data_IF_560440319342
#
_entry.id   IF_560440319342
#
_cell.length_a   1.000
_cell.length_b   1.000
_cell.length_c   1.000
_cell.angle_alpha   90.00
_cell.angle_beta   90.00
_cell.angle_gamma   90.00
#
_symmetry.space_group_name_H-M   'P 1'
#
loop_
_entity.id
_entity.type
_entity.pdbx_description
1 polymer ?
#
# COMPACT_ATOMS: atom_id res chain seq x y z
N UNK A 1 73.13 66.65 -36.60
CA UNK A 1 71.79 67.01 -35.27
C UNK A 1 71.27 65.55 -35.01
N UNK A 2 71.12 65.15 -33.78
CA UNK A 2 70.66 64.20 -33.22
C UNK A 2 69.28 63.74 -33.33
N UNK A 3 68.66 62.45 -33.98
CA UNK A 3 67.68 62.05 -32.98
C UNK A 3 68.13 60.65 -32.92
N UNK A 4 68.07 60.05 -31.87
CA UNK A 4 67.76 58.78 -31.07
C UNK A 4 66.33 58.61 -30.52
N UNK A 5 65.45 58.00 -30.93
CA UNK A 5 64.09 56.99 -29.72
C UNK A 5 64.42 55.70 -29.98
N UNK A 6 64.76 54.76 -29.11
CA UNK A 6 64.40 53.88 -27.90
C UNK A 6 63.42 53.28 -28.51
N UNK A 7 63.73 51.52 -28.02
CA UNK A 7 62.81 51.02 -28.14
C UNK A 7 63.36 50.06 -26.38
N UNK A 8 62.43 49.57 -26.13
CA UNK A 8 62.33 48.43 -25.15
C UNK A 8 61.93 48.60 -23.65
N UNK A 9 60.70 48.67 -23.25
CA UNK A 9 60.61 47.97 -21.73
C UNK A 9 58.67 47.60 -21.27
N UNK A 10 58.75 46.68 -21.98
CA UNK A 10 57.36 46.29 -21.21
C UNK A 10 57.16 44.90 -21.49
N UNK A 11 57.77 43.94 -20.18
CA UNK A 11 57.39 42.66 -20.19
C UNK A 11 57.71 42.28 -19.05
N UNK A 12 57.31 42.08 -17.80
CA UNK A 12 57.47 40.84 -16.47
C UNK A 12 56.92 41.49 -15.39
N UNK A 13 55.50 41.76 -14.92
CA UNK A 13 54.94 41.58 -14.11
C UNK A 13 53.44 40.45 -14.42
N UNK A 14 53.46 38.70 -13.90
CA UNK A 14 52.78 38.36 -14.02
C UNK A 14 52.55 37.02 -13.47
N UNK A 15 53.45 36.38 -12.98
CA UNK A 15 53.92 35.05 -13.10
C UNK A 15 54.06 34.38 -11.86
N UNK A 16 54.14 35.16 -10.89
CA UNK A 16 54.97 34.56 -9.51
C UNK A 16 53.87 34.38 -8.41
N UNK A 17 52.60 35.26 -8.38
CA UNK A 17 51.53 34.78 -7.68
C UNK A 17 50.83 33.57 -7.78
N UNK A 18 50.58 33.05 -9.07
CA UNK A 18 49.69 31.70 -9.29
C UNK A 18 50.43 30.43 -9.03
N UNK A 19 51.82 30.56 -8.86
CA UNK A 19 52.89 29.10 -8.55
C UNK A 19 53.00 29.10 -6.83
N UNK A 20 52.51 30.13 -6.79
CA UNK A 20 52.43 30.24 -4.68
C UNK A 20 51.05 29.55 -4.28
N UNK A 21 50.14 30.13 -4.57
CA UNK A 21 49.14 29.55 -4.55
C UNK A 21 49.14 28.11 -4.66
N UNK A 22 49.09 27.80 -5.62
CA UNK A 22 49.01 26.00 -6.33
C UNK A 22 50.10 25.03 -5.25
N UNK A 23 50.92 25.90 -4.78
CA UNK A 23 52.37 25.17 -4.05
C UNK A 23 51.60 25.09 -2.70
N UNK A 24 50.47 25.98 -2.19
CA UNK A 24 49.68 26.09 -0.99
C UNK A 24 48.69 25.14 -0.80
N UNK A 25 48.45 25.17 -2.07
CA UNK A 25 47.18 23.62 -2.66
C UNK A 25 47.52 22.38 -1.82
N UNK A 26 48.46 22.26 -3.02
CA UNK A 26 49.40 20.67 -3.10
C UNK A 26 49.81 20.67 -1.56
N UNK A 27 50.29 21.39 -0.60
CA UNK A 27 50.75 21.14 0.65
C UNK A 27 49.78 21.16 1.72
N UNK A 28 48.54 21.58 1.73
CA UNK A 28 47.49 21.60 2.21
C UNK A 28 45.72 20.82 2.17
N UNK A 29 46.03 19.96 0.71
CA UNK A 29 45.09 19.48 0.15
C UNK A 29 44.51 18.47 0.93
N UNK A 30 45.28 17.72 1.84
CA UNK A 30 44.80 16.66 3.19
C UNK A 30 43.86 17.56 4.03
N UNK A 31 44.12 18.59 4.53
CA UNK A 31 43.44 19.21 5.83
C UNK A 31 41.73 19.07 5.36
N UNK A 32 41.50 19.43 4.83
CA UNK A 32 39.78 18.83 4.46
C UNK A 32 39.32 17.59 4.38
N UNK A 33 39.89 16.65 3.89
CA UNK A 33 40.06 15.37 4.40
C UNK A 33 39.74 14.99 6.20
N UNK A 34 40.86 15.83 6.63
CA UNK A 34 40.68 15.13 7.87
C UNK A 34 39.41 16.25 8.66
N UNK A 35 39.09 17.15 8.30
CA UNK A 35 37.82 17.81 8.44
C UNK A 35 36.64 17.05 8.09
N UNK A 36 36.49 16.55 6.69
CA UNK A 36 35.31 15.34 6.59
C UNK A 36 35.18 14.55 7.69
N UNK A 37 36.47 13.91 7.96
CA UNK A 37 36.16 12.65 8.75
C UNK A 37 35.25 12.85 10.37
N UNK A 38 35.48 14.10 10.95
CA UNK A 38 35.04 14.11 12.21
C UNK A 38 33.64 15.02 11.95
N UNK A 39 33.46 15.29 10.81
CA UNK A 39 32.03 15.93 10.19
C UNK A 39 30.70 15.09 10.17
N UNK A 40 31.32 13.72 8.98
CA UNK A 40 30.85 12.49 8.93
C UNK A 40 30.45 11.78 10.38
N UNK A 41 31.75 11.46 11.11
CA UNK A 41 31.55 11.18 12.46
C UNK A 41 30.51 11.60 13.18
N UNK A 42 30.55 12.94 12.97
CA UNK A 42 29.44 13.33 13.77
C UNK A 42 28.13 13.51 13.31
N UNK A 43 27.50 13.09 12.23
CA UNK A 43 26.21 13.21 11.36
C UNK A 43 26.05 11.99 11.47
N UNK A 44 27.06 10.65 11.65
CA UNK A 44 26.47 9.27 11.55
C UNK A 44 26.09 9.50 13.14
N UNK A 45 26.65 9.60 14.08
CA UNK A 45 26.53 9.87 15.69
C UNK A 45 24.99 10.14 15.61
N UNK A 46 24.68 11.59 14.97
CA UNK A 46 23.42 12.16 14.75
C UNK A 46 22.43 11.34 14.33
N UNK A 47 22.64 10.66 13.34
CA UNK A 47 21.86 9.70 12.48
C UNK A 47 21.57 8.39 13.25
N UNK A 48 22.35 7.96 13.74
CA UNK A 48 22.16 6.75 14.56
C UNK A 48 21.62 6.89 16.20
N UNK A 49 22.14 7.99 16.48
CA UNK A 49 20.88 8.54 17.51
C UNK A 49 19.69 8.42 18.20
N UNK A 50 18.61 8.46 17.33
CA UNK A 50 17.29 7.66 17.31
C UNK A 50 17.71 5.97 17.50
N UNK A 51 18.44 5.60 18.51
CA UNK A 51 17.93 4.20 18.67
C UNK A 51 16.99 4.14 19.12
N UNK A 52 15.57 2.80 18.50
CA UNK A 52 14.72 2.57 18.99
C UNK A 52 14.93 1.59 20.05
N UNK A 53 14.55 1.96 21.16
CA UNK A 53 14.08 0.96 22.50
C UNK A 53 13.67 0.35 22.16
N UNK A 54 13.94 -1.53 22.86
CA UNK A 54 12.90 -2.16 23.47
C UNK A 54 12.00 -1.58 24.26
N UNK A 55 12.41 -1.10 25.45
CA UNK A 55 11.65 -0.30 26.30
C UNK A 55 10.48 0.64 25.88
N UNK A 56 10.69 1.47 25.22
CA UNK A 56 9.62 2.50 24.15
C UNK A 56 8.82 1.84 23.42
N UNK A 57 9.02 0.68 22.71
CA UNK A 57 8.04 -0.22 22.59
C UNK A 57 7.10 -1.21 23.07
N UNK A 58 7.56 -1.23 24.45
CA UNK A 58 6.57 -1.66 25.62
C UNK A 58 5.54 -0.77 26.27
N UNK A 59 6.42 0.46 26.45
CA UNK A 59 5.37 1.79 26.58
C UNK A 59 4.32 2.16 25.68
N UNK A 60 4.21 2.32 24.53
CA UNK A 60 3.87 2.34 23.52
C UNK A 60 2.57 1.46 23.03
N UNK A 61 2.83 0.17 22.99
CA UNK A 61 2.18 -1.03 23.52
C UNK A 61 1.10 -0.90 24.79
N UNK A 62 1.38 -0.91 25.78
CA UNK A 62 0.81 -0.81 26.87
C UNK A 62 -0.25 0.45 26.70
N UNK A 63 -0.13 1.61 26.31
CA UNK A 63 -0.73 2.86 26.11
C UNK A 63 -1.31 2.31 24.81
N UNK A 64 -1.62 1.67 23.82
CA UNK A 64 -2.08 1.39 22.86
C UNK A 64 -3.27 0.25 23.45
N UNK A 65 -2.95 -0.52 23.88
CA UNK A 65 -3.91 -1.52 24.42
C UNK A 65 -4.83 -1.08 25.42
N UNK A 66 -4.57 0.24 26.32
CA UNK A 66 -5.50 0.62 27.11
C UNK A 66 -6.67 1.60 26.24
N UNK A 67 -6.18 1.87 24.85
CA UNK A 67 -7.02 3.28 24.17
C UNK A 67 -7.74 3.15 22.97
N UNK A 68 -7.30 1.67 21.85
CA UNK A 68 -7.90 1.29 20.89
C UNK A 68 -8.93 0.77 20.93
N UNK A 69 -9.63 1.07 20.39
CA UNK A 69 -10.84 0.36 19.91
C UNK A 69 -11.03 -0.19 18.91
N UNK A 70 -11.71 -1.67 18.74
CA UNK A 70 -11.82 -2.42 17.42
C UNK A 70 -12.14 -1.43 15.99
N UNK A 71 -12.47 0.00 15.93
CA UNK A 71 -12.77 0.40 14.86
C UNK A 71 -11.90 1.37 14.20
N UNK A 72 -11.08 1.71 15.78
CA UNK A 72 -9.42 2.55 15.14
C UNK A 72 -8.48 1.61 14.44
N UNK A 73 -8.32 2.94 13.58
CA UNK A 73 -6.78 2.47 12.63
C UNK A 73 -5.80 2.35 13.49
N UNK A 74 -4.43 1.67 13.60
CA UNK A 74 -3.34 2.05 13.89
C UNK A 74 -2.23 1.89 12.64
N UNK A 75 -1.39 3.08 12.74
CA UNK A 75 -0.25 2.95 11.77
C UNK A 75 0.90 2.88 12.42
N UNK A 76 1.86 2.86 11.59
CA UNK A 76 3.57 3.27 11.71
C UNK A 76 4.10 3.82 11.24
N UNK A 77 4.45 4.90 11.27
CA UNK A 77 5.31 5.74 10.49
C UNK A 77 6.91 5.93 10.66
N UNK A 78 7.88 6.49 9.74
CA UNK A 78 7.17 5.95 8.46
C UNK A 78 6.76 4.61 8.21
N UNK A 79 6.60 4.44 6.40
CA UNK A 79 5.85 3.06 5.98
C UNK A 79 7.17 1.65 6.38
N UNK A 80 8.17 2.13 6.40
CA UNK A 80 9.60 0.99 6.67
C UNK A 80 9.48 0.71 7.95
N UNK A 81 8.82 0.89 8.73
CA UNK A 81 8.74 0.58 10.73
C UNK A 81 7.94 -0.21 10.68
N UNK A 82 6.94 -0.30 9.70
CA UNK A 82 5.95 -1.01 9.75
C UNK A 82 6.00 -2.33 10.39
N UNK A 83 7.45 -3.12 9.47
CA UNK A 83 7.58 -4.72 9.84
C UNK A 83 8.04 -4.78 11.33
N UNK A 84 8.55 -4.04 11.75
CA UNK A 84 8.95 -4.02 13.45
C UNK A 84 7.98 -3.75 14.11
N UNK A 85 7.21 -2.35 13.85
CA UNK A 85 6.20 -2.07 14.53
C UNK A 85 5.03 -3.59 14.83
N UNK A 86 4.75 -4.20 13.98
CA UNK A 86 4.13 -5.67 13.45
C UNK A 86 4.51 -6.58 14.37
N UNK A 87 5.93 -6.67 14.99
CA UNK A 87 6.61 -7.34 15.56
C UNK A 87 6.56 -6.90 17.05
N UNK A 88 6.32 -6.05 17.12
CA UNK A 88 6.61 -5.54 18.95
C UNK A 88 4.93 -4.98 19.04
N UNK A 89 3.98 -4.47 18.80
CA UNK A 89 2.42 -4.25 18.97
C UNK A 89 1.59 -5.82 18.68
N UNK A 90 2.21 -6.81 17.92
CA UNK A 90 1.34 -7.92 17.80
C UNK A 90 0.38 -8.02 17.21
N UNK A 91 -0.28 -8.73 16.75
CA UNK A 91 -1.18 -9.00 16.17
C UNK A 91 -2.77 -8.89 16.06
N UNK A 92 -2.75 -8.44 17.62
CA UNK A 92 -4.45 -8.29 18.49
C UNK A 92 -4.10 -6.03 18.28
N UNK A 93 -3.51 -5.33 18.19
CA UNK A 93 -2.90 -4.26 17.92
C UNK A 93 -3.13 -3.80 16.03
N UNK A 94 -2.08 -5.15 15.46
CA UNK A 94 -1.69 -4.50 14.39
C UNK A 94 -2.66 -6.11 13.19
N UNK A 95 -4.11 -6.20 13.36
CA UNK A 95 -4.44 -6.79 13.31
C UNK A 95 -4.77 -6.82 11.38
N UNK A 96 -5.23 -7.98 10.86
CA UNK A 96 -4.97 -8.12 9.28
C UNK A 96 -5.88 -6.87 8.80
N UNK A 97 -7.23 -6.34 9.20
CA UNK A 97 -7.94 -5.60 8.87
C UNK A 97 -7.38 -3.81 9.12
N UNK A 98 -6.65 -3.69 9.95
CA UNK A 98 -5.68 -2.27 10.13
C UNK A 98 -4.83 -2.80 9.24
N UNK A 99 -3.78 -3.59 8.81
CA UNK A 99 -2.20 -3.68 8.30
C UNK A 99 -2.61 -3.82 6.83
N UNK A 100 -3.71 -4.57 5.82
CA UNK A 100 -4.04 -5.19 5.45
C UNK A 100 -5.07 -4.50 4.48
N UNK A 101 -5.53 -2.98 4.89
CA UNK A 101 -6.60 -2.03 4.50
C UNK A 101 -6.71 -1.93 3.41
N UNK A 102 -7.99 -1.29 2.72
CA UNK A 102 -8.47 -0.94 1.77
C UNK A 102 -7.55 0.82 1.45
N UNK A 103 -8.52 1.18 2.22
CA UNK A 103 -8.36 2.53 2.39
C UNK A 103 -8.21 3.14 3.98
N UNK A 104 -8.10 4.58 4.77
CA UNK A 104 -8.39 5.12 5.53
C UNK A 104 -9.43 5.64 6.11
N UNK A 105 -10.76 5.77 4.37
CA UNK A 105 -11.52 6.35 5.72
C UNK A 105 -12.84 5.79 6.34
N UNK A 106 -12.99 4.57 5.99
CA UNK A 106 -13.50 4.03 7.19
C UNK A 106 -12.92 3.35 8.32
N UNK A 107 -12.22 4.52 8.82
CA UNK A 107 -11.59 4.65 10.13
C UNK A 107 -12.06 5.82 10.96
N UNK A 108 -13.16 6.06 11.96
CA UNK A 108 -13.34 7.26 12.28
C UNK A 108 -12.36 8.00 12.93
N UNK A 109 -11.03 6.82 13.82
CA UNK A 109 -9.83 7.29 14.14
C UNK A 109 -8.80 6.55 13.87
N UNK A 110 -7.91 7.19 13.86
CA UNK A 110 -6.58 6.74 13.93
C UNK A 110 -5.14 7.01 14.90
N UNK A 111 -4.58 6.04 15.32
CA UNK A 111 -3.64 6.13 16.24
C UNK A 111 -2.27 5.50 15.07
N UNK A 112 -1.34 7.15 15.54
CA UNK A 112 -0.45 6.52 14.20
C UNK A 112 0.63 6.45 15.61
N UNK A 113 1.60 5.72 15.33
CA UNK A 113 2.84 5.24 15.85
C UNK A 113 4.21 5.70 15.07
N UNK A 114 4.90 6.39 15.37
CA UNK A 114 5.66 7.41 14.46
C UNK A 114 7.25 7.05 15.05
N UNK A 115 8.40 7.28 14.57
CA UNK A 115 9.87 7.89 14.58
C UNK A 115 10.22 9.48 14.21
N UNK A 116 10.27 9.47 15.49
CA UNK A 116 10.18 11.29 15.41
C UNK A 116 8.88 12.13 14.95
N UNK A 117 9.16 12.87 13.70
CA UNK A 117 8.31 13.59 13.05
C UNK A 117 7.66 13.13 11.89
N UNK A 118 8.00 11.75 12.06
CA UNK A 118 7.38 11.17 10.70
C UNK A 118 5.87 11.33 10.85
N UNK A 119 5.31 11.33 9.52
CA UNK A 119 3.72 11.04 9.15
C UNK A 119 3.52 10.15 8.31
N UNK A 120 2.75 9.78 8.36
CA UNK A 120 1.83 8.57 7.49
C UNK A 120 1.00 9.58 6.25
N UNK A 121 1.16 9.37 4.66
CA UNK A 121 0.83 10.70 4.00
C UNK A 121 -0.74 10.57 4.20
N UNK A 122 -1.41 9.59 3.96
CA UNK A 122 -2.91 9.58 4.38
C UNK A 122 -3.78 10.01 5.36
N UNK A 123 -2.87 10.49 6.16
CA UNK A 123 -3.29 11.26 7.56
C UNK A 123 -3.09 12.32 7.35
N UNK A 124 -2.48 13.53 6.63
CA UNK A 124 -1.95 14.42 6.69
C UNK A 124 -3.21 15.42 6.82
N UNK A 125 -4.20 14.90 6.64
CA UNK A 125 -5.79 16.14 6.73
C UNK A 125 -6.43 15.55 8.03
N UNK A 126 -6.11 14.79 8.61
CA UNK A 126 -6.40 14.15 9.72
C UNK A 126 -6.38 15.58 11.21
N UNK A 127 -7.71 15.66 11.65
CA UNK A 127 -7.76 16.48 13.34
C UNK A 127 -6.41 16.03 14.20
N UNK A 128 -5.61 16.28 14.54
CA UNK A 128 -4.95 15.69 15.71
C UNK A 128 -5.05 16.34 16.84
N UNK A 129 -5.73 15.23 17.57
CA UNK A 129 -6.52 15.33 18.72
C UNK A 129 -5.58 15.14 20.36
N UNK A 130 -4.63 14.20 20.32
CA UNK A 130 -3.49 13.66 21.39
C UNK A 130 -2.02 13.74 20.75
N UNK A 131 -1.07 13.76 21.72
CA UNK A 131 0.29 13.64 21.09
C UNK A 131 0.90 13.11 22.24
N UNK A 132 1.90 12.03 22.15
CA UNK A 132 2.58 11.32 23.46
C UNK A 132 3.60 10.66 23.10
N UNK A 133 5.13 11.06 23.14
CA UNK A 133 5.96 10.74 22.93
C UNK A 133 7.28 9.96 24.17
N UNK A 134 7.40 8.52 23.86
CA UNK A 134 8.75 7.63 24.30
C UNK A 134 9.90 7.00 23.76
N UNK A 135 10.92 8.17 24.57
CA UNK A 135 12.20 8.31 23.44
C UNK A 135 11.95 8.46 22.07
N UNK A 136 12.38 7.99 20.67
CA UNK A 136 12.25 8.24 19.72
C UNK A 136 10.70 7.77 19.07
N UNK A 137 10.25 7.40 19.99
CA UNK A 137 8.92 7.03 18.89
C UNK A 137 7.82 8.08 19.56
N UNK A 138 6.59 8.21 18.60
CA UNK A 138 5.51 9.42 19.11
C UNK A 138 4.30 8.78 18.70
N UNK A 139 3.32 8.82 19.57
CA UNK A 139 2.13 8.38 19.25
C UNK A 139 0.90 9.47 19.66
N UNK A 140 0.72 9.58 18.10
CA UNK A 140 -0.58 10.24 17.50
C UNK A 140 -2.19 9.82 17.52
N UNK A 141 -3.40 10.29 18.24
CA UNK A 141 -4.42 10.10 18.12
C UNK A 141 -5.16 11.22 16.71
N UNK A 142 -5.30 10.84 15.88
CA UNK A 142 -6.11 11.74 14.84
C UNK A 142 -7.26 11.38 14.45
N UNK A 143 -8.53 12.23 14.28
CA UNK A 143 -9.86 12.27 14.22
C UNK A 143 -9.97 12.24 12.83
N UNK A 144 -10.59 11.23 11.90
CA UNK A 144 -11.26 11.73 10.63
C UNK A 144 -11.99 12.59 10.03
N UNK A 145 -11.47 13.61 9.76
CA UNK A 145 -12.48 14.71 9.07
C UNK A 145 -14.21 13.95 8.63
N UNK A 146 -13.62 13.08 8.12
CA UNK A 146 -15.11 12.79 6.67
C UNK A 146 -14.86 10.76 6.78
N UNK A 147 -15.48 10.40 8.32
CA UNK A 147 -15.89 8.95 8.37
C UNK A 147 -16.46 8.00 7.55
N UNK A 148 -16.37 6.93 6.29
CA UNK A 148 -17.48 6.53 5.65
C UNK A 148 -17.31 5.17 6.08
N UNK A 149 -18.31 4.66 7.42
CA UNK A 149 -18.20 3.46 7.75
C UNK A 149 -18.86 2.35 6.97
N UNK A 150 -18.25 1.22 7.39
CA UNK A 150 -18.57 -0.10 6.47
C UNK A 150 -20.02 -0.73 7.28
N UNK A 151 -21.23 -0.58 5.56
CA UNK A 151 -22.23 -1.89 6.06
C UNK A 151 -21.83 -2.94 6.44
N UNK A 152 -21.41 -3.48 5.20
CA UNK A 152 -20.87 -4.70 4.61
C UNK A 152 -19.58 -4.95 4.00
N UNK A 153 -18.84 -5.71 4.65
CA UNK A 153 -17.38 -6.31 3.83
C UNK A 153 -16.89 -7.29 3.15
N UNK A 154 -16.96 -7.38 1.71
CA UNK A 154 -17.37 -8.59 0.66
C UNK A 154 -16.61 -9.24 0.82
N UNK A 155 -15.35 -8.67 1.10
CA UNK A 155 -14.20 -10.16 1.06
C UNK A 155 -14.33 -10.80 2.55
N UNK A 156 -14.99 -9.96 3.71
CA UNK A 156 -14.87 -11.29 5.08
C UNK A 156 -16.65 -11.99 4.26
N UNK A 157 -17.42 -11.86 3.65
CA UNK A 157 -18.39 -12.90 2.65
C UNK A 157 -18.23 -14.03 2.04
N UNK A 158 -16.40 -13.77 1.31
CA UNK A 158 -15.76 -14.87 0.69
C UNK A 158 -15.50 -16.38 1.58
N UNK A 159 -16.67 -17.01 1.68
CA UNK A 159 -17.11 -18.52 2.32
C UNK A 159 -17.98 -19.11 1.84
N UNK A 160 -18.07 -20.12 1.72
CA UNK A 160 -18.91 -21.47 1.64
C UNK A 160 -20.75 -21.19 1.29
N UNK A 161 -20.53 -20.71 2.61
CA UNK A 161 -21.90 -20.28 2.75
C UNK A 161 -22.89 -18.84 2.58
N UNK A 162 -21.93 -17.71 2.33
CA UNK A 162 -22.16 -16.60 2.13
C UNK A 162 -21.81 -15.88 0.38
N UNK A 163 -21.01 -17.03 -0.30
CA UNK A 163 -20.19 -16.66 -1.53
C UNK A 163 -21.30 -18.05 -2.81
N UNK A 164 -20.83 -17.94 -3.66
CA UNK A 164 -20.85 -18.69 -4.35
C UNK A 164 -20.14 -18.26 -5.97
N UNK A 165 -19.31 -19.07 -6.57
CA UNK A 165 -18.40 -18.99 -7.48
C UNK A 165 -18.52 -19.87 -8.09
N UNK A 166 -18.56 -19.72 -9.94
CA UNK A 166 -18.51 -19.49 -10.91
C UNK A 166 -18.00 -19.77 -12.24
N UNK A 167 -17.46 -20.46 -13.17
CA UNK A 167 -16.92 -20.22 -14.43
C UNK A 167 -18.25 -20.29 -15.74
N UNK A 168 -18.37 -19.33 -16.35
CA UNK A 168 -19.48 -18.42 -17.20
C UNK A 168 -19.10 -18.68 -18.48
N UNK A 169 -19.31 -19.30 -19.22
CA UNK A 169 -19.28 -18.87 -21.19
C UNK A 169 -20.42 -19.40 -21.72
N UNK A 170 -21.28 -18.33 -22.51
CA UNK A 170 -22.51 -17.98 -22.81
C UNK A 170 -23.90 -18.65 -21.90
N UNK A 171 -24.53 -19.89 -22.25
CA UNK A 171 -25.08 -20.34 -21.06
C UNK A 171 -24.54 -21.35 -20.58
N UNK A 172 -22.97 -21.87 -20.74
CA UNK A 172 -22.48 -22.73 -19.82
C UNK A 172 -22.28 -22.04 -18.49
N UNK A 173 -22.60 -23.00 -17.70
CA UNK A 173 -22.25 -22.82 -15.83
C UNK A 173 -21.62 -23.63 -15.27
N UNK A 174 -20.29 -23.83 -14.93
CA UNK A 174 -19.41 -24.62 -13.98
C UNK A 174 -19.15 -24.18 -12.96
N UNK A 175 -19.92 -24.72 -12.06
CA UNK A 175 -19.58 -24.26 -10.40
C UNK A 175 -18.04 -24.57 -10.10
N UNK A 176 -17.65 -23.61 -9.34
CA UNK A 176 -16.30 -23.92 -8.45
C UNK A 176 -16.72 -24.63 -7.30
N UNK A 177 -15.28 -25.79 -6.88
CA UNK A 177 -15.99 -26.53 -5.51
C UNK A 177 -15.04 -25.76 -4.32
N UNK A 178 -15.61 -24.93 -3.29
CA UNK A 178 -15.54 -24.99 -2.03
C UNK A 178 -14.58 -26.09 -1.37
N UNK A 179 -13.36 -26.05 -1.46
CA UNK A 179 -12.07 -26.95 -0.64
C UNK A 179 -11.60 -26.01 0.64
N UNK A 180 -11.10 -27.06 1.86
CA UNK A 180 -10.20 -26.66 2.52
C UNK A 180 -8.69 -27.68 2.51
N UNK A 181 -7.62 -26.77 2.32
CA UNK A 181 -6.45 -27.19 1.98
C UNK A 181 -5.74 -27.02 3.12
N UNK A 182 -4.27 -26.95 2.82
CA UNK A 182 -3.27 -26.47 3.17
C UNK A 182 -2.73 -25.02 3.01
N UNK A 183 -2.38 -23.72 3.77
CA UNK A 183 -2.05 -22.43 2.81
C UNK A 183 -0.75 -22.49 3.10
N UNK A 184 -0.90 -21.89 1.83
CA UNK A 184 0.50 -21.66 0.86
C UNK A 184 0.94 -20.20 0.84
N UNK A 185 2.18 -19.97 1.21
CA UNK A 185 3.05 -18.83 1.11
C UNK A 185 4.52 -19.01 0.65
N UNK A 186 4.88 -17.73 0.05
CA UNK A 186 6.28 -17.85 -0.09
C UNK A 186 6.86 -16.77 -0.25
N UNK A 187 8.30 -16.71 -0.44
CA UNK A 187 9.21 -15.92 -0.52
C UNK A 187 8.60 -14.57 -2.11
N UNK A 188 9.15 -13.18 -2.67
CA UNK A 188 8.63 -12.27 -2.78
C UNK A 188 8.64 -12.81 -4.47
N UNK A 189 7.53 -12.68 -4.77
CA UNK A 189 7.38 -13.28 -6.89
C UNK A 189 6.52 -14.64 -6.54
N UNK A 190 6.30 -15.54 -5.34
CA UNK A 190 5.39 -16.24 -5.20
C UNK A 190 4.03 -16.07 -5.49
N UNK A 191 2.98 -14.60 -5.26
CA UNK A 191 2.01 -14.33 -5.69
C UNK A 191 1.56 -14.11 -4.16
N UNK A 192 -0.04 -13.85 -4.24
CA UNK A 192 -0.79 -13.49 -2.87
C UNK A 192 -0.82 -15.30 -2.46
N UNK A 193 -0.93 -14.82 -1.03
CA UNK A 193 -0.69 -16.31 -0.36
C UNK A 193 -1.93 -17.11 -0.41
N UNK A 194 -1.92 -18.09 -1.08
CA UNK A 194 -2.99 -18.80 -0.78
C UNK A 194 -3.90 -19.59 0.73
N UNK A 195 -4.90 -19.18 1.09
CA UNK A 195 -6.07 -19.30 2.29
C UNK A 195 -5.47 -20.95 2.42
N UNK A 196 -6.01 -21.18 3.24
CA UNK A 196 -6.81 -22.80 3.55
C UNK A 196 -8.03 -23.08 2.75
N UNK A 197 -9.14 -22.22 2.93
CA UNK A 197 -10.45 -22.28 2.58
C UNK A 197 -10.33 -21.28 1.62
N UNK A 198 -10.82 -22.26 0.22
CA UNK A 198 -11.01 -21.53 -1.26
C UNK A 198 -11.85 -22.03 -1.83
N UNK A 199 -12.22 -21.40 -3.48
CA UNK A 199 -13.04 -22.42 -4.18
C UNK A 199 -11.92 -22.61 -5.23
N UNK A 200 -11.72 -23.77 -5.76
CA UNK A 200 -10.93 -24.18 -6.75
C UNK A 200 -11.62 -24.85 -8.40
N UNK A 201 -11.48 -23.11 -9.11
CA UNK A 201 -12.06 -23.20 -10.31
C UNK A 201 -10.82 -23.33 -11.32
N UNK A 202 -10.67 -25.14 -12.03
CA UNK A 202 -9.68 -25.44 -12.90
C UNK A 202 -8.33 -25.63 -11.83
N UNK A 203 -7.49 -24.65 -12.80
CA UNK A 203 -6.36 -24.30 -12.49
C UNK A 203 -5.66 -23.30 -11.57
N UNK A 204 -6.71 -22.80 -11.10
CA UNK A 204 -6.81 -21.61 -10.28
C UNK A 204 -7.62 -21.57 -8.94
N UNK A 205 -7.57 -20.45 -7.96
CA UNK A 205 -8.01 -20.25 -6.63
C UNK A 205 -9.38 -19.03 -6.66
N UNK A 206 -10.05 -19.11 -5.87
CA UNK A 206 -11.28 -18.03 -5.94
C UNK A 206 -10.91 -17.74 -3.96
N UNK A 207 -11.00 -16.56 -3.62
CA UNK A 207 -10.82 -16.68 -1.87
C UNK A 207 -10.14 -15.31 -1.42
N UNK A 208 -10.32 -15.26 0.13
CA UNK A 208 -9.83 -14.13 0.25
C UNK A 208 -8.83 -14.19 0.81
N UNK A 209 -7.57 -13.37 -0.05
CA UNK A 209 -6.18 -13.45 0.38
C UNK A 209 -5.46 -12.07 0.56
N UNK A 210 -4.55 -11.75 1.18
CA UNK A 210 -3.28 -10.55 0.91
C UNK A 210 -2.69 -10.07 -0.19
N UNK A 211 -2.82 -9.67 -0.60
CA UNK A 211 -1.72 -9.13 -2.15
C UNK A 211 -1.08 -7.81 -1.70
N UNK A 212 0.21 -8.50 -2.56
CA UNK A 212 0.96 -6.84 -2.18
C UNK A 212 0.80 -6.09 -3.75
N UNK A 213 0.43 -5.12 -3.37
CA UNK A 213 0.32 -4.21 -4.40
C UNK A 213 1.72 -3.28 -5.41
N UNK A 214 1.59 -2.40 -5.94
CA UNK A 214 2.58 -1.71 -6.64
C UNK A 214 3.62 -1.29 -5.49
N UNK A 215 3.45 -0.65 -4.83
CA UNK A 215 4.41 -0.32 -3.36
C UNK A 215 4.67 -0.96 -2.57
N UNK A 216 4.75 -2.00 -2.48
CA UNK A 216 4.48 -3.38 -1.30
C UNK A 216 3.45 -3.52 -0.04
N UNK A 217 2.60 -2.30 -0.34
CA UNK A 217 1.57 -2.76 0.62
C UNK A 217 0.71 -3.65 0.80
N UNK A 218 0.33 -4.96 1.69
CA UNK A 218 -0.47 -5.53 2.03
C UNK A 218 -2.08 -5.19 1.64
N UNK A 219 -2.56 -5.78 0.53
CA UNK A 219 -4.17 -5.67 0.51
C UNK A 219 -5.07 -6.89 0.70
N UNK A 220 -5.83 -6.54 1.68
CA UNK A 220 -6.94 -7.97 1.92
C UNK A 220 -7.67 -7.46 0.51
N UNK A 221 -8.00 -8.43 0.54
CA UNK A 221 -8.86 -8.46 -1.34
C UNK A 221 -9.48 -10.15 -1.63
N UNK A 222 -10.13 -10.27 -2.48
CA UNK A 222 -10.66 -11.59 -3.22
C UNK A 222 -9.37 -11.90 -4.42
N UNK A 223 -8.84 -12.92 -4.12
CA UNK A 223 -8.22 -13.42 -4.98
C UNK A 223 -8.82 -13.89 -6.35
N UNK A 224 -9.05 -13.06 -7.86
CA UNK A 224 -9.94 -13.29 -8.29
C UNK A 224 -9.56 -13.77 -9.91
N UNK A 225 -8.62 -14.27 -10.12
CA UNK A 225 -7.69 -14.19 -11.78
C UNK A 225 -9.01 -14.41 -12.68
N UNK A 226 -9.10 -13.78 -13.65
CA UNK A 226 -9.74 -13.81 -14.76
C UNK A 226 -9.66 -14.97 -15.89
N UNK A 227 -10.21 -16.05 -16.34
CA UNK A 227 -10.53 -17.15 -16.97
C UNK A 227 -9.65 -16.85 -18.31
N UNK A 228 -9.77 -15.87 -19.15
CA UNK A 228 -9.37 -15.42 -20.37
C UNK A 228 -10.18 -15.41 -21.53
N UNK A 229 -10.34 -14.94 -22.67
CA UNK A 229 -10.88 -15.51 -23.69
C UNK A 229 -12.56 -14.67 -23.78
N UNK A 230 -13.40 -15.59 -23.70
CA UNK A 230 -14.91 -15.74 -24.14
C UNK A 230 -15.43 -15.96 -22.71
N UNK A 231 -14.44 -16.85 -21.25
CA UNK A 231 -15.01 -17.15 -20.30
C UNK A 231 -15.30 -16.21 -19.27
N UNK A 232 -16.23 -15.80 -18.67
CA UNK A 232 -16.03 -14.84 -17.30
C UNK A 232 -16.13 -15.79 -15.66
N UNK A 233 -15.41 -15.04 -14.90
CA UNK A 233 -15.72 -15.67 -13.55
C UNK A 233 -16.53 -14.71 -12.49
N UNK A 234 -17.52 -15.68 -12.12
CA UNK A 234 -18.67 -15.06 -11.57
C UNK A 234 -18.78 -15.32 -9.99
N UNK A 235 -18.47 -14.08 -9.50
CA UNK A 235 -18.76 -14.35 -7.74
C UNK A 235 -19.95 -13.62 -7.45
N UNK A 236 -20.75 -14.63 -6.39
CA UNK A 236 -22.66 -14.28 -6.52
C UNK A 236 -22.82 -13.95 -4.59
N UNK A 237 -22.73 -13.13 -4.27
CA UNK A 237 -22.89 -13.02 -2.63
C UNK A 237 -24.63 -13.06 -2.07
N UNK A 238 -24.66 -14.11 -1.56
CA UNK A 238 -26.37 -14.67 -1.57
C UNK A 238 -27.38 -13.25 -0.09
N UNK A 239 -26.52 -12.37 0.36
CA UNK A 239 -27.40 -11.51 1.07
C UNK A 239 -26.57 -10.01 1.39
N UNK A 240 -26.20 -9.27 0.80
CA UNK A 240 -25.51 -8.20 0.88
C UNK A 240 -26.43 -6.79 1.19
N UNK A 241 -26.08 -6.12 2.37
CA UNK A 241 -26.55 -5.33 3.14
C UNK A 241 -26.15 -3.87 1.78
N UNK A 242 -26.87 -3.20 1.37
CA UNK A 242 -26.71 -2.40 0.44
C UNK A 242 -26.76 -1.13 1.07
N UNK A 243 -25.66 0.28 0.85
CA UNK A 243 -25.43 1.35 1.50
C UNK A 243 -26.47 2.32 0.16
N UNK A 244 -25.73 3.54 0.41
CA UNK A 244 -26.17 4.35 -0.65
C UNK A 244 -24.80 4.26 -1.58
N UNK A 245 -23.72 3.87 -1.63
CA UNK A 245 -23.05 3.37 -2.28
C UNK A 245 -21.96 2.34 -2.57
N UNK A 246 -21.54 1.33 -3.28
CA UNK A 246 -20.90 0.62 -3.38
C UNK A 246 -19.49 0.81 -3.78
N UNK A 247 -18.50 0.83 -2.85
CA UNK A 247 -17.03 1.28 -3.00
C UNK A 247 -15.82 0.38 -3.26
N UNK A 248 -14.91 -0.11 -3.68
CA UNK A 248 -14.31 -0.95 -3.45
C UNK A 248 -12.50 -0.67 -4.76
N UNK A 249 -11.74 -1.58 -4.53
CA UNK A 249 -10.53 -1.19 -4.92
C UNK A 249 -10.16 -2.70 -5.28
N UNK A 250 -9.02 -2.36 -6.66
CA UNK A 250 -8.46 -3.47 -7.04
C UNK A 250 -7.36 -3.20 -8.06
N UNK A 251 -6.35 -4.27 -8.06
CA UNK A 251 -5.19 -4.18 -8.42
C UNK A 251 -4.82 -5.87 -9.00
N UNK A 252 -3.56 -5.67 -9.77
CA UNK A 252 -2.91 -6.95 -9.93
C UNK A 252 -2.04 -7.10 -8.44
N UNK A 253 -1.13 -8.26 -8.97
CA UNK A 253 -0.26 -8.68 -7.92
C UNK A 253 1.15 -7.55 -8.90
N UNK A 254 1.90 -7.51 -7.81
CA UNK A 254 3.20 -6.33 -8.18
C UNK A 254 4.32 -6.47 -9.62
N UNK A 255 4.42 -7.97 -9.62
CA UNK A 255 4.91 -8.40 -10.70
C UNK A 255 4.26 -7.93 -12.23
N UNK A 256 2.69 -7.84 -12.44
CA UNK A 256 1.63 -7.94 -13.86
C UNK A 256 1.53 -6.52 -13.43
N UNK A 257 1.56 -5.60 -12.46
CA UNK A 257 1.25 -4.16 -12.54
C UNK A 257 2.70 -3.58 -13.05
N UNK A 258 3.88 -4.08 -12.44
CA UNK A 258 5.50 -3.53 -13.07
C UNK A 258 5.70 -3.90 -14.22
N UNK A 259 5.64 -4.74 -14.86
CA UNK A 259 5.66 -5.37 -16.13
C UNK A 259 4.83 -4.64 -17.10
N UNK A 260 3.38 -4.51 -17.34
CA UNK A 260 2.46 -4.17 -17.73
C UNK A 260 2.61 -4.55 -19.11
N UNK A 261 2.02 -5.59 -19.37
CA UNK A 261 2.19 -6.50 -20.72
C UNK A 261 1.17 -7.61 -20.61
N UNK A 262 0.07 -7.12 -19.50
CA UNK A 262 -1.09 -8.45 -20.24
C UNK A 262 -2.61 -7.23 -20.71
N UNK A 263 -3.50 -7.94 -20.78
CA UNK A 263 -4.43 -7.16 -21.20
C UNK A 263 -5.04 -6.35 -19.89
N UNK A 264 -6.20 -5.84 -20.14
CA UNK A 264 -6.74 -5.34 -18.50
C UNK A 264 -8.01 -5.98 -18.48
N UNK A 265 -8.18 -6.15 -17.15
CA UNK A 265 -9.25 -6.70 -15.95
C UNK A 265 -10.43 -5.97 -16.45
N UNK A 266 -11.76 -6.75 -16.81
CA UNK A 266 -13.17 -5.89 -16.50
C UNK A 266 -13.70 -6.06 -15.44
N UNK A 267 -14.50 -5.36 -14.65
CA UNK A 267 -15.34 -6.24 -13.65
C UNK A 267 -16.44 -5.18 -13.41
N UNK A 268 -17.60 -5.98 -13.64
CA UNK A 268 -18.84 -5.39 -13.83
C UNK A 268 -19.80 -6.26 -12.45
N UNK A 269 -20.46 -4.83 -11.85
CA UNK A 269 -21.56 -5.64 -10.47
C UNK A 269 -22.39 -5.53 -10.85
N UNK A 270 -23.74 -6.12 -10.58
CA UNK A 270 -25.26 -6.45 -10.69
C UNK A 270 -26.16 -6.55 -9.79
N UNK A 271 -26.81 -6.35 -9.60
CA UNK A 271 -28.01 -7.04 -8.67
C UNK A 271 -28.93 -7.13 -8.81
N UNK A 272 -30.16 -7.82 -8.99
CA UNK A 272 -31.23 -8.08 -9.06
C UNK A 272 -31.24 -7.92 -11.15
N UNK A 273 -30.79 -8.81 -11.60
CA UNK A 273 -30.31 -8.63 -13.23
C UNK A 273 -30.52 -6.67 -13.69
N UNK A 274 -30.29 -5.97 -12.74
CA UNK A 274 -29.46 -4.83 -12.99
C UNK A 274 -28.08 -4.45 -12.86
N UNK A 275 -27.55 -4.03 -13.51
CA UNK A 275 -25.84 -3.13 -13.70
C UNK A 275 -25.85 -2.45 -13.22
N UNK A 276 -25.27 -2.54 -11.90
CA UNK A 276 -24.85 -1.02 -10.77
C UNK A 276 -23.73 -0.78 -11.31
N UNK A 277 -22.88 -1.13 -12.15
CA UNK A 277 -21.45 -0.44 -12.65
C UNK A 277 -20.35 -1.30 -13.41
N UNK A 278 -19.54 -0.60 -13.48
CA UNK A 278 -18.25 -1.62 -14.10
C UNK A 278 -17.11 -0.38 -13.66
N UNK A 279 -15.66 -1.56 -13.42
CA UNK A 279 -14.80 -0.92 -13.37
C UNK A 279 -13.83 -1.76 -14.19
N UNK A 280 -12.58 -0.85 -14.87
CA UNK A 280 -11.30 -1.65 -15.82
C UNK A 280 -10.28 -1.44 -15.20
N UNK A 281 -9.16 -2.18 -15.27
CA UNK A 281 -8.34 -2.13 -13.95
C UNK A 281 -7.21 -2.51 -15.26
N UNK A 282 -5.97 -1.29 -15.52
CA UNK A 282 -4.57 -1.35 -16.25
C UNK A 282 -3.70 -1.36 -15.36
N UNK A 283 -2.98 -2.66 -16.00
CA UNK A 283 -1.16 -2.64 -15.20
C UNK A 283 -1.10 -1.73 -15.23
N UNK A 284 -0.17 -1.24 -13.82
CA UNK A 284 0.15 -0.05 -13.72
C UNK A 284 -0.14 1.02 -12.85
N UNK A 285 -1.46 0.82 -12.64
CA UNK A 285 -2.88 1.78 -11.91
C UNK A 285 -2.75 1.34 -10.38
N UNK A 286 -1.88 0.37 -10.09
CA UNK A 286 -2.01 -0.32 -8.78
C UNK A 286 -3.10 -0.23 -7.97
N UNK A 287 -3.39 0.34 -6.62
CA UNK A 287 -4.65 -0.08 -5.81
C UNK A 287 -5.46 0.86 -5.99
N UNK A 288 -5.96 0.63 -7.14
CA UNK A 288 -6.86 1.84 -8.35
C UNK A 288 -8.23 1.49 -7.08
N UNK A 289 -9.21 2.80 -7.44
CA UNK A 289 -10.60 2.96 -6.67
C UNK A 289 -11.47 2.96 -7.70
N UNK A 290 -12.78 2.19 -7.06
CA UNK A 290 -14.25 2.51 -8.53
C UNK A 290 -15.58 2.73 -7.09
N UNK A 291 -16.20 3.42 -7.34
CA UNK A 291 -17.45 3.44 -6.68
C UNK A 291 -18.58 3.62 -7.48
N UNK A 292 -19.84 2.82 -7.31
CA UNK A 292 -21.04 2.94 -7.73
C UNK A 292 -22.03 3.49 -6.56
N UNK A 293 -23.36 4.27 -7.13
CA UNK A 293 -24.84 4.54 -6.88
C UNK A 293 -25.29 3.39 -6.41
N UNK A 294 -25.52 3.19 -5.25
CA UNK A 294 -26.51 1.95 -4.91
C UNK A 294 -28.04 2.92 -3.68
N UNK A 295 -27.81 4.33 -4.35
CA UNK A 295 -28.46 5.01 -3.60
C UNK A 295 -30.59 4.52 -3.71
N UNK A 296 -30.48 3.71 -4.42
CA UNK A 296 -32.24 3.34 -5.02
C UNK A 296 -32.31 2.02 -3.71
N UNK A 297 -31.06 1.38 -3.78
CA UNK A 297 -31.17 0.11 -3.12
C UNK A 297 -30.50 0.02 -1.49
N UNK A 298 -30.55 1.76 -1.09
CA UNK A 298 -29.87 1.93 0.38
C UNK A 298 -30.66 1.42 1.84
N UNK A 299 -30.05 0.40 2.42
CA UNK A 299 -31.24 0.13 3.66
C UNK A 299 -31.50 -1.98 2.83
N UNK A 300 -31.37 -1.70 1.55
CA UNK A 300 -32.25 -3.23 1.86
C UNK A 300 -30.80 -4.26 1.42
N UNK A 301 -31.69 -5.46 1.47
CA UNK A 301 -30.57 -6.55 1.46
C UNK A 301 -31.02 -7.37 0.18
N UNK A 302 -29.98 -7.73 -0.97
CA UNK A 302 -30.06 -8.20 -1.85
C UNK A 302 -28.94 -9.34 -2.42
N UNK A 303 -29.12 -9.55 -3.43
CA UNK A 303 -28.07 -10.57 -3.96
C UNK A 303 -26.90 -9.61 -4.73
N UNK A 304 -25.87 -9.44 -4.67
CA UNK A 304 -24.59 -8.98 -5.55
C UNK A 304 -24.04 -10.15 -5.81
N UNK A 305 -24.13 -9.57 -7.20
CA UNK A 305 -23.12 -10.67 -8.29
C UNK A 305 -21.67 -9.20 -8.92
N UNK A 306 -20.65 -10.33 -8.53
CA UNK A 306 -19.59 -9.79 -10.16
C UNK A 306 -18.84 -10.16 -10.98
N UNK A 307 -18.95 -9.58 -11.86
CA UNK A 307 -18.42 -11.07 -13.59
C UNK A 307 -16.82 -9.86 -13.80
N UNK A 308 -15.95 -11.30 -13.99
CA UNK A 308 -14.51 -10.83 -13.87
C UNK A 308 -14.21 -11.20 -15.24
N UNK A 309 -13.23 -10.52 -16.24
CA UNK A 309 -13.29 -10.66 -17.50
C UNK A 309 -11.81 -10.27 -18.07
N UNK A 310 -11.44 -11.36 -18.63
CA UNK A 310 -10.10 -10.49 -19.32
C UNK A 310 -9.54 -11.20 -20.96
N UNK A 311 -9.62 -10.50 -21.85
CA UNK A 311 -9.26 -11.02 -23.48
C UNK A 311 -8.25 -12.46 -23.25
N UNK A 312 -7.02 -12.30 -21.93
CA UNK A 312 -6.17 -13.42 -22.14
C UNK A 312 -6.45 -13.35 -20.52
N UNK A 313 -5.66 -14.46 -19.95
CA UNK A 313 -5.43 -14.83 -18.16
C UNK A 313 -4.29 -14.68 -17.96
N UNK A 314 -3.00 -14.09 -18.64
CA UNK A 314 -1.95 -14.77 -18.38
C UNK A 314 -1.07 -13.58 -18.05
N UNK A 315 -0.84 -13.94 -16.30
CA UNK A 315 -0.22 -13.03 -15.29
C UNK A 315 -1.21 -12.16 -14.74
N UNK A 316 -2.53 -12.11 -15.10
CA UNK A 316 -3.80 -12.10 -14.37
C UNK A 316 -3.85 -12.29 -12.63
N UNK A 317 -2.87 -12.09 -11.76
CA UNK A 317 -3.10 -12.45 -10.23
C UNK A 317 -3.85 -11.22 -9.92
N UNK A 318 -5.55 -11.33 -10.36
CA UNK A 318 -5.90 -10.12 -10.12
C UNK A 318 -6.95 -10.21 -8.64
N UNK A 319 -6.89 -9.07 -8.00
CA UNK A 319 -7.43 -9.14 -6.05
C UNK A 319 -8.49 -7.94 -6.53
N UNK A 320 -9.40 -7.80 -5.79
CA UNK A 320 -10.45 -6.90 -5.41
C UNK A 320 -11.46 -6.68 -4.13
N UNK A 321 -11.34 -6.14 -3.93
CA UNK A 321 -12.35 -5.61 -2.19
C UNK A 321 -13.19 -4.42 -2.79
N UNK A 322 -14.54 -5.01 -2.08
CA UNK A 322 -15.71 -3.91 -2.30
C UNK A 322 -16.47 -4.14 -1.06
N UNK A 323 -16.91 -2.98 -0.61
CA UNK A 323 -17.63 -2.70 0.68
C UNK A 323 -19.17 -1.79 0.29
N UNK A 324 -19.92 -1.78 1.06
CA UNK A 324 -21.16 -1.12 0.89
C UNK A 324 -20.86 0.36 2.22
N UNK A 325 -21.57 1.30 2.26
CA UNK A 325 -21.33 2.53 2.66
C UNK A 325 -22.40 3.02 2.51
#
# INVERSE_FOLDING_TARGET
MENRVNEDARSNLGTTSKSRFMAWIQRWWFVPVLLVAPLELGLHISQTRPVLKPEDWTAVRSQLEAQVQPSDLVVVSPSWLEPLGRLQLGDGLMTVQRVARADESRFPVAIEVSLGSARHPALASWHLEQEQSWGALQMRRLRNPDPHPVIDDLVSHATAHQMDVSLVRGEAVQPCEWRHGQPVTGPLGFGPAQPSDRYHCRNTWVGETINADLEYKPRRCIHAPPPGGQEVLRLRWKSVRFGTHLLGHHALYVEAERDRKGPAVRIVFSSDDETLGEAIHEDGQGWSSFAFDTTSRAGKTAELQAEISSTRADRRTYCFEVTTR
#
